data_IF_551902108235
#
_entry.id   IF_551902108235
#
_cell.length_a   1.000
_cell.length_b   1.000
_cell.length_c   1.000
_cell.angle_alpha   90.00
_cell.angle_beta   90.00
_cell.angle_gamma   90.00
#
_symmetry.space_group_name_H-M   'P 1'
#
loop_
_entity.id
_entity.type
_entity.pdbx_description
1 polymer ?
#
# COMPACT_ATOMS: atom_id res chain seq x y z
N UNK A 1 -1.24 -7.17 9.48
CA UNK A 1 -0.13 -7.21 8.31
C UNK A 1 -0.15 -8.40 7.95
N UNK A 2 -0.29 -9.75 8.29
CA UNK A 2 -0.02 -10.82 7.42
C UNK A 2 -0.96 -11.09 7.12
N UNK A 3 -2.42 -10.90 7.00
CA UNK A 3 -3.74 -11.17 6.11
C UNK A 3 -3.06 -10.37 4.91
N UNK A 4 -2.88 -9.07 4.83
CA UNK A 4 -2.65 -8.17 4.23
C UNK A 4 -1.30 -8.31 2.84
N UNK A 5 -0.42 -9.22 3.66
CA UNK A 5 0.54 -9.87 2.94
C UNK A 5 0.44 -10.93 1.93
N UNK A 6 -0.54 -11.66 3.04
CA UNK A 6 -0.55 -13.14 2.60
C UNK A 6 -2.29 -12.79 0.93
N UNK A 7 -2.52 -11.20 0.83
CA UNK A 7 -3.62 -11.29 -0.06
C UNK A 7 -2.74 -10.75 -0.93
N UNK A 8 -1.43 -10.27 -1.42
CA UNK A 8 -0.52 -10.61 -2.52
C UNK A 8 -1.10 -11.39 -3.43
N UNK A 9 -1.15 -12.62 -2.69
CA UNK A 9 -1.25 -13.67 -3.10
C UNK A 9 -2.56 -13.46 -4.63
N UNK A 10 -3.83 -13.19 -4.34
CA UNK A 10 -5.00 -13.05 -4.77
C UNK A 10 -4.57 -12.17 -6.50
N UNK A 11 -3.32 -11.42 -6.60
CA UNK A 11 -3.11 -10.23 -7.61
C UNK A 11 -2.94 -11.09 -8.62
N UNK A 12 -2.54 -12.40 -8.69
CA UNK A 12 -2.30 -13.40 -9.55
C UNK A 12 -0.43 -13.46 -10.29
N UNK A 13 -0.46 -12.28 -9.67
CA UNK A 13 1.15 -12.18 -10.19
C UNK A 13 2.76 -12.84 -9.26
N UNK A 14 3.32 -13.67 -10.19
CA UNK A 14 4.12 -14.63 -9.24
C UNK A 14 4.85 -13.83 -8.71
N UNK A 15 5.60 -12.92 -8.86
CA UNK A 15 6.46 -12.16 -8.12
C UNK A 15 5.98 -11.49 -6.94
N UNK A 16 4.66 -11.10 -6.81
CA UNK A 16 3.58 -10.39 -6.19
C UNK A 16 3.16 -11.56 -5.02
N UNK A 17 3.17 -12.63 -5.26
CA UNK A 17 2.69 -13.86 -4.49
C UNK A 17 3.98 -13.97 -3.67
N UNK A 18 5.09 -14.51 -4.24
CA UNK A 18 6.29 -14.68 -3.28
C UNK A 18 6.92 -13.81 -2.59
N UNK A 19 6.70 -12.30 -2.69
CA UNK A 19 6.99 -11.23 -2.08
C UNK A 19 5.70 -11.12 -0.81
N UNK A 20 4.61 -11.32 -0.94
CA UNK A 20 3.75 -11.87 0.10
C UNK A 20 3.64 -13.19 0.98
N UNK A 21 4.04 -13.89 0.36
CA UNK A 21 4.47 -15.26 1.38
C UNK A 21 5.84 -14.99 2.22
N UNK A 22 6.74 -14.36 1.24
CA UNK A 22 7.95 -14.06 2.39
C UNK A 22 7.76 -13.20 3.32
N UNK A 23 7.05 -11.83 3.03
CA UNK A 23 7.36 -11.12 3.62
C UNK A 23 5.89 -11.40 5.05
N UNK A 24 5.10 -12.31 4.66
CA UNK A 24 4.35 -12.89 5.62
C UNK A 24 5.11 -13.69 6.90
N UNK A 25 5.80 -14.36 6.39
CA UNK A 25 6.72 -15.54 7.16
C UNK A 25 7.24 -14.28 7.90
N UNK A 26 8.32 -13.54 7.08
CA UNK A 26 8.65 -12.78 7.93
C UNK A 26 8.16 -12.01 9.26
N UNK A 27 6.93 -11.77 8.91
CA UNK A 27 6.07 -11.01 10.09
C UNK A 27 5.91 -11.80 11.32
N UNK A 28 5.59 -13.21 10.62
CA UNK A 28 5.32 -14.37 11.58
C UNK A 28 6.88 -14.69 12.57
N UNK A 29 8.29 -14.74 11.97
CA UNK A 29 8.49 -14.84 12.95
C UNK A 29 9.44 -13.36 13.80
N UNK A 30 8.77 -12.24 12.78
CA UNK A 30 9.19 -11.13 13.99
C UNK A 30 8.29 -10.92 15.50
N UNK A 31 6.77 -11.97 15.12
CA UNK A 31 6.43 -11.39 16.19
C UNK A 31 6.95 -12.92 17.16
N UNK A 32 7.00 -13.75 16.55
CA UNK A 32 7.95 -15.01 17.67
C UNK A 32 9.02 -14.81 18.08
N UNK A 33 9.73 -14.09 17.53
CA UNK A 33 10.64 -13.26 18.00
C UNK A 33 10.66 -11.96 19.25
N UNK A 34 9.46 -11.37 19.09
CA UNK A 34 8.84 -9.96 20.11
C UNK A 34 8.24 -11.10 21.16
N UNK A 35 8.28 -11.87 21.12
CA UNK A 35 7.18 -12.59 22.63
C UNK A 35 8.30 -14.10 23.01
N UNK A 36 9.10 -14.33 22.85
CA UNK A 36 10.33 -14.85 23.36
C UNK A 36 11.89 -14.33 23.44
N UNK A 37 11.98 -14.18 22.24
CA UNK A 37 13.57 -13.75 22.87
C UNK A 37 13.95 -12.00 23.52
N UNK A 38 12.61 -11.42 23.15
CA UNK A 38 12.58 -9.66 23.83
C UNK A 38 12.30 -9.80 25.57
N UNK A 39 11.45 -10.67 25.88
CA UNK A 39 11.41 -10.88 27.24
C UNK A 39 12.30 -11.58 27.90
N UNK A 40 13.32 -12.71 26.83
CA UNK A 40 14.03 -13.50 27.11
C UNK A 40 15.78 -12.47 27.63
N UNK A 41 15.75 -11.78 26.47
CA UNK A 41 16.58 -10.68 26.99
C UNK A 41 16.47 -9.79 27.74
N UNK A 42 15.29 -9.13 28.28
CA UNK A 42 14.62 -8.16 29.38
C UNK A 42 15.00 -9.01 30.59
N UNK A 43 14.54 -10.26 30.78
CA UNK A 43 15.19 -11.11 31.45
C UNK A 43 16.96 -11.41 32.07
N UNK A 44 17.50 -11.46 30.71
CA UNK A 44 19.01 -11.85 31.00
C UNK A 44 19.85 -10.56 31.62
N UNK A 45 19.13 -9.70 30.67
CA UNK A 45 20.16 -8.00 31.04
C UNK A 45 19.61 -7.11 31.76
N UNK A 46 17.97 -7.38 32.53
CA UNK A 46 17.70 -6.36 33.28
C UNK A 46 18.09 -5.05 33.54
N UNK A 47 18.81 -4.36 34.43
CA UNK A 47 18.85 -3.46 34.49
C UNK A 47 20.14 -2.66 33.30
N UNK A 48 20.81 -3.40 32.98
CA UNK A 48 21.67 -3.12 31.99
C UNK A 48 21.21 -2.37 30.62
N UNK A 49 20.00 -2.90 30.47
CA UNK A 49 19.24 -2.23 29.00
C UNK A 49 18.41 -0.93 29.58
N UNK A 50 18.11 -0.50 30.42
CA UNK A 50 17.38 0.46 30.87
C UNK A 50 18.84 1.40 31.45
N UNK A 51 20.06 1.42 31.38
CA UNK A 51 21.19 2.53 31.84
C UNK A 51 21.38 3.83 30.82
N UNK A 52 21.50 3.30 29.74
CA UNK A 52 21.66 4.45 28.91
C UNK A 52 20.54 5.36 28.81
N UNK A 53 20.84 6.47 29.30
CA UNK A 53 19.70 7.69 28.78
C UNK A 53 20.00 8.36 27.81
N UNK A 54 18.77 8.76 27.01
CA UNK A 54 19.41 9.40 25.97
C UNK A 54 19.33 10.97 26.58
N UNK A 55 19.72 11.60 26.08
CA UNK A 55 20.22 13.09 26.71
C UNK A 55 19.07 13.67 26.23
N UNK A 56 18.60 15.05 26.78
CA UNK A 56 17.37 15.85 26.28
C UNK A 56 16.01 14.94 26.48
N UNK A 57 15.73 13.47 26.92
CA UNK A 57 14.56 13.44 27.45
C UNK A 57 14.22 13.66 28.61
N UNK A 58 13.57 14.23 29.03
CA UNK A 58 12.79 14.22 30.50
C UNK A 58 12.69 12.87 30.69
N UNK A 59 13.20 12.68 32.02
CA UNK A 59 12.33 11.70 33.30
C UNK A 59 10.97 11.76 33.31
N UNK A 60 10.07 10.89 32.55
CA UNK A 60 8.82 10.94 32.17
C UNK A 60 8.57 9.49 33.08
N UNK A 61 7.72 9.23 34.60
CA UNK A 61 7.25 7.65 34.47
C UNK A 61 5.92 8.05 33.59
N UNK A 62 6.25 6.70 33.17
CA UNK A 62 4.69 6.31 32.12
C UNK A 62 3.66 5.99 32.87
N UNK A 63 3.40 5.53 34.20
CA UNK A 63 2.09 4.87 35.03
C UNK A 63 2.01 6.76 35.70
N UNK A 64 2.81 7.51 35.80
CA UNK A 64 2.09 9.17 36.27
C UNK A 64 1.05 9.69 35.70
N UNK A 65 -0.10 9.32 35.89
CA UNK A 65 -1.28 10.09 35.57
C UNK A 65 -1.44 11.56 35.84
N UNK A 66 -0.80 11.81 36.69
CA UNK A 66 -0.87 13.47 37.39
C UNK A 66 -0.06 14.45 36.05
N UNK A 67 0.47 14.01 35.40
CA UNK A 67 1.77 14.77 34.02
C UNK A 67 0.95 15.11 33.11
N UNK A 68 0.89 16.61 32.73
CA UNK A 68 0.54 16.81 31.85
C UNK A 68 1.18 16.63 30.73
N UNK A 69 1.33 15.89 29.38
CA UNK A 69 1.68 15.40 28.44
C UNK A 69 1.53 15.96 27.56
N UNK A 70 2.59 16.16 26.28
CA UNK A 70 2.48 17.29 25.13
C UNK A 70 0.60 16.18 24.19
N UNK A 71 1.12 15.19 24.42
CA UNK A 71 -0.20 14.72 23.71
C UNK A 71 -1.32 14.40 24.33
N UNK A 72 -1.59 14.87 25.94
CA UNK A 72 -2.80 14.98 26.11
C UNK A 72 -3.41 16.35 26.25
N UNK A 73 -2.13 17.60 25.95
CA UNK A 73 -2.71 19.00 25.41
C UNK A 73 -2.98 19.14 24.29
N UNK A 74 -2.32 18.49 22.92
CA UNK A 74 -3.07 18.09 21.73
C UNK A 74 -4.53 17.46 21.40
N UNK A 75 -5.08 16.24 22.73
CA UNK A 75 -5.97 15.79 22.63
C UNK A 75 -6.86 16.60 22.82
N UNK A 76 -6.74 17.63 23.99
CA UNK A 76 -7.63 18.60 24.60
C UNK A 76 -8.00 19.90 23.93
N UNK A 77 -6.89 19.89 22.61
CA UNK A 77 -7.15 20.94 21.96
C UNK A 77 -8.11 20.08 20.74
N UNK A 78 -7.83 19.39 19.84
CA UNK A 78 -9.09 18.72 19.05
C UNK A 78 -9.94 18.41 19.80
N UNK A 79 -10.70 18.14 21.09
CA UNK A 79 -11.80 17.92 22.12
C UNK A 79 -12.29 18.73 21.82
N UNK A 80 -11.61 20.73 21.91
CA UNK A 80 -12.26 21.32 22.07
C UNK A 80 -13.03 21.70 20.59
N UNK A 81 -12.55 22.04 19.68
CA UNK A 81 -12.96 22.15 18.43
C UNK A 81 -13.08 20.91 16.98
N UNK A 82 -13.58 19.81 17.34
CA UNK A 82 -13.67 18.53 16.71
C UNK A 82 -14.05 18.80 14.97
N UNK A 83 -14.86 19.29 14.96
CA UNK A 83 -15.27 19.68 13.52
C UNK A 83 -14.39 20.57 12.44
N UNK A 84 -14.14 21.43 13.32
CA UNK A 84 -12.37 21.97 12.49
C UNK A 84 -11.66 21.41 12.57
N UNK A 85 -11.15 21.01 13.21
CA UNK A 85 -9.69 19.96 13.16
C UNK A 85 -10.21 19.05 11.91
N UNK A 86 -11.45 18.22 12.47
CA UNK A 86 -11.90 17.00 11.04
C UNK A 86 -11.63 17.65 9.75
N UNK A 87 -12.38 18.99 9.44
CA UNK A 87 -12.60 19.57 8.34
C UNK A 87 -11.50 19.87 7.93
N UNK A 88 -10.20 20.49 8.73
CA UNK A 88 -8.90 21.08 8.39
C UNK A 88 -8.14 19.72 7.79
N UNK A 89 -8.20 18.69 8.60
CA UNK A 89 -7.69 17.75 8.12
C UNK A 89 -8.16 17.04 6.66
N UNK A 90 -9.46 16.88 6.43
CA UNK A 90 -9.98 16.43 5.01
C UNK A 90 -9.53 17.13 4.15
N UNK A 91 -9.61 18.83 4.21
CA UNK A 91 -9.32 19.34 3.20
C UNK A 91 -7.42 19.60 3.07
N UNK A 92 -6.94 19.15 3.62
CA UNK A 92 -5.23 19.26 3.64
C UNK A 92 -5.29 17.90 2.86
N UNK A 93 -5.81 16.41 3.53
CA UNK A 93 -5.31 15.29 2.88
C UNK A 93 -6.13 15.15 1.05
N UNK A 94 -7.59 15.59 1.20
CA UNK A 94 -7.74 16.02 -0.06
C UNK A 94 -6.69 16.76 -1.05
N UNK A 95 -6.01 17.68 -0.80
CA UNK A 95 -5.83 18.71 -1.63
C UNK A 95 -4.72 18.20 -2.24
N UNK A 96 -4.05 16.93 -1.04
CA UNK A 96 -2.58 16.39 -1.33
C UNK A 96 -2.88 15.23 -1.80
N UNK A 97 -4.09 14.89 -2.13
CA UNK A 97 -4.65 13.93 -2.87
C UNK A 97 -5.04 13.97 -4.69
N UNK A 98 -5.47 15.60 -4.51
CA UNK A 98 -5.82 15.99 -5.99
C UNK A 98 -5.21 15.45 -7.03
N UNK A 99 -3.48 15.68 -7.33
CA UNK A 99 -2.37 15.16 -7.88
C UNK A 99 -2.54 13.67 -8.57
N UNK A 100 -3.31 12.88 -7.49
CA UNK A 100 -3.30 11.69 -7.84
C UNK A 100 -4.40 10.92 -9.32
N UNK A 101 -4.79 11.82 -9.34
CA UNK A 101 -5.98 11.73 -11.05
C UNK A 101 -4.89 11.90 -12.24
N UNK A 102 -3.61 12.20 -12.04
CA UNK A 102 -2.51 12.24 -13.13
C UNK A 102 -2.07 11.05 -13.09
N UNK A 103 -2.26 10.14 -11.95
CA UNK A 103 -1.29 8.82 -11.57
C UNK A 103 -1.20 8.11 -13.00
N UNK A 104 0.07 8.24 -13.83
CA UNK A 104 0.52 7.13 -14.53
C UNK A 104 1.54 6.25 -14.23
N UNK A 105 1.16 4.85 -14.68
CA UNK A 105 1.77 3.78 -14.59
C UNK A 105 2.64 2.69 -15.26
N UNK A 106 3.82 2.81 -14.58
CA UNK A 106 4.99 2.29 -15.88
C UNK A 106 5.80 0.94 -14.74
N UNK A 107 6.44 0.21 -15.87
CA UNK A 107 7.45 -0.87 -15.32
C UNK A 107 8.83 -0.24 -15.39
N UNK A 108 9.64 -0.42 -14.35
CA UNK A 108 11.10 0.50 -14.64
C UNK A 108 11.64 -0.42 -16.09
N UNK A 109 12.62 0.87 -16.28
CA UNK A 109 12.90 0.49 -17.96
C UNK A 109 14.78 1.43 -17.76
N UNK A 110 15.37 1.31 -18.91
CA UNK A 110 16.05 2.29 -19.41
C UNK A 110 16.11 3.67 -19.03
N UNK A 111 14.61 3.98 -19.04
CA UNK A 111 14.45 5.88 -18.65
C UNK A 111 14.47 5.70 -17.24
N UNK A 112 13.85 4.76 -16.10
CA UNK A 112 14.41 4.65 -14.86
C UNK A 112 15.70 4.27 -14.16
N UNK A 113 16.27 4.09 -14.84
CA UNK A 113 17.96 3.70 -14.45
C UNK A 113 18.95 4.75 -13.85
N UNK A 114 19.83 4.54 -13.11
CA UNK A 114 20.43 5.57 -12.77
C UNK A 114 21.20 6.05 -14.06
N UNK A 115 21.46 7.67 -13.77
CA UNK A 115 22.09 8.92 -14.85
C UNK A 115 23.44 8.38 -15.52
N UNK A 116 24.35 7.73 -14.59
CA UNK A 116 25.87 7.50 -14.80
C UNK A 116 25.83 6.09 -15.05
N UNK A 117 24.57 4.68 -14.99
CA UNK A 117 24.77 3.61 -15.76
C UNK A 117 24.52 3.06 -17.13
N UNK A 118 24.96 2.38 -17.50
CA UNK A 118 25.44 1.97 -19.06
C UNK A 118 24.02 2.10 -19.90
N UNK A 119 23.06 1.63 -19.04
CA UNK A 119 21.75 1.20 -19.64
C UNK A 119 20.67 2.36 -19.67
N UNK A 120 20.92 3.62 -18.69
CA UNK A 120 20.02 4.93 -19.28
C UNK A 120 21.22 5.73 -20.47
N UNK A 121 22.35 5.74 -20.49
CA UNK A 121 23.15 6.13 -21.19
C UNK A 121 22.68 5.30 -22.65
N UNK A 122 22.35 3.97 -22.75
CA UNK A 122 22.02 3.34 -23.89
C UNK A 122 20.20 4.09 -24.54
N UNK A 123 19.42 3.60 -23.65
CA UNK A 123 18.45 4.43 -23.60
C UNK A 123 18.02 5.59 -24.13
N UNK A 124 18.94 6.67 -23.67
CA UNK A 124 18.89 8.48 -24.04
C UNK A 124 19.43 8.36 -25.63
N UNK A 125 20.45 7.30 -25.81
CA UNK A 125 21.39 7.26 -27.21
C UNK A 125 20.51 6.74 -28.09
N UNK A 126 19.56 5.55 -27.99
CA UNK A 126 18.04 5.56 -29.11
C UNK A 126 17.75 6.21 -28.83
N UNK A 127 16.76 6.78 -27.94
CA UNK A 127 15.37 7.76 -28.17
C UNK A 127 15.91 9.42 -28.87
N UNK A 128 17.16 9.31 -28.66
CA UNK A 128 17.40 10.65 -29.34
C UNK A 128 18.35 10.31 -31.00
N UNK A 129 18.51 9.33 -31.24
CA UNK A 129 19.31 8.82 -32.73
C UNK A 129 18.10 8.42 -33.26
N UNK A 130 17.07 7.41 -32.53
CA UNK A 130 16.08 6.65 -33.29
C UNK A 130 14.17 7.05 -32.61
N UNK A 131 13.84 8.21 -31.88
CA UNK A 131 12.97 8.05 -31.36
C UNK A 131 12.89 7.50 -30.44
N UNK A 132 11.58 7.82 -29.68
CA UNK A 132 11.47 6.86 -27.81
C UNK A 132 10.44 5.71 -28.22
N UNK A 133 9.53 5.54 -29.57
CA UNK A 133 9.28 4.49 -29.62
C UNK A 133 10.32 2.98 -30.06
N UNK A 134 11.68 3.47 -30.37
CA UNK A 134 12.77 2.49 -30.54
C UNK A 134 13.32 1.76 -29.25
N UNK A 135 12.85 2.52 -28.23
CA UNK A 135 12.68 1.37 -26.65
C UNK A 135 11.94 0.63 -26.06
N UNK A 136 10.87 0.63 -27.22
CA UNK A 136 9.28 0.07 -26.85
C UNK A 136 9.01 -0.80 -28.00
N UNK A 137 10.36 -1.84 -28.67
CA UNK A 137 10.24 -2.65 -29.93
C UNK A 137 9.10 -3.65 -29.69
N UNK A 138 8.19 -3.85 -30.20
CA UNK A 138 7.04 -4.65 -30.27
C UNK A 138 7.37 -6.08 -31.41
N UNK A 139 7.03 -7.26 -31.33
CA UNK A 139 7.21 -8.88 -32.00
C UNK A 139 5.59 -9.09 -32.16
N UNK A 140 5.45 -9.04 -33.84
CA UNK A 140 4.28 -9.92 -34.00
C UNK A 140 4.63 -11.15 -34.51
N UNK A 141 3.87 -12.14 -33.69
CA UNK A 141 4.66 -13.40 -34.31
C UNK A 141 3.25 -13.84 -35.04
N UNK A 142 2.99 -14.28 -35.98
CA UNK A 142 2.35 -14.82 -37.12
C UNK A 142 2.06 -16.71 -36.78
N UNK A 143 0.77 -17.54 -37.29
CA UNK A 143 1.12 -18.23 -37.05
C UNK A 143 0.45 -18.46 -38.46
N UNK A 144 1.09 -19.14 -39.87
CA UNK A 144 0.35 -19.56 -41.07
C UNK A 144 0.43 -20.97 -41.14
N UNK A 145 0.20 -22.12 -40.12
CA UNK A 145 0.10 -22.89 -40.11
C UNK A 145 -1.44 -23.76 -41.12
N UNK A 146 -2.36 -22.63 -41.02
CA UNK A 146 -3.64 -23.34 -41.51
C UNK A 146 -4.29 -22.40 -42.47
N UNK A 147 -2.60 -21.51 -42.66
CA UNK A 147 -3.11 -20.69 -44.36
C UNK A 147 -2.97 -21.11 -45.77
N UNK A 148 -3.16 -21.32 -46.49
CA UNK A 148 -3.58 -22.10 -47.56
C UNK A 148 -2.17 -21.40 -48.58
N UNK A 149 -0.85 -22.11 -48.94
CA UNK A 149 0.45 -21.42 -49.53
C UNK A 149 -0.03 -19.93 -50.19
N UNK A 150 -0.72 -20.52 -51.35
CA UNK A 150 -1.42 -19.40 -52.03
C UNK A 150 -1.95 -18.13 -51.15
N UNK A 151 -2.18 -17.96 -50.46
CA UNK A 151 -2.96 -17.01 -49.51
C UNK A 151 -2.09 -16.77 -48.73
N UNK A 152 -1.27 -17.27 -47.91
CA UNK A 152 -0.03 -16.28 -47.03
C UNK A 152 0.92 -15.25 -47.41
N UNK A 153 1.22 -14.74 -48.65
CA UNK A 153 1.86 -13.18 -48.91
C UNK A 153 0.86 -12.59 -49.07
N UNK A 154 -0.35 -12.54 -49.88
CA UNK A 154 -1.68 -11.61 -49.41
C UNK A 154 -2.01 -11.45 -48.01
N UNK A 155 -2.25 -12.28 -46.77
CA UNK A 155 -2.83 -12.34 -45.91
C UNK A 155 -1.52 -11.51 -45.11
N UNK A 156 -0.06 -12.14 -45.37
CA UNK A 156 0.76 -11.14 -44.81
C UNK A 156 0.99 -9.31 -44.68
N UNK A 157 0.88 -9.21 -46.03
CA UNK A 157 1.06 -7.93 -46.69
C UNK A 157 -0.65 -7.14 -46.00
N UNK A 158 -1.97 -7.87 -46.20
CA UNK A 158 -2.93 -7.22 -45.77
C UNK A 158 -2.72 -7.19 -43.78
N UNK A 159 -1.99 -8.28 -43.26
CA UNK A 159 -1.76 -7.63 -41.79
C UNK A 159 -0.81 -6.50 -41.63
N UNK A 160 0.09 -6.27 -42.76
CA UNK A 160 1.13 -5.57 -42.48
C UNK A 160 0.18 -3.85 -42.90
N UNK A 161 -0.25 -3.80 -44.04
CA UNK A 161 -0.89 -2.48 -44.53
C UNK A 161 -2.00 -2.11 -43.36
N UNK A 162 -2.44 -3.36 -42.57
CA UNK A 162 -3.44 -3.34 -41.39
C UNK A 162 -2.75 -2.35 -40.28
N UNK A 163 -1.61 -2.93 -39.76
CA UNK A 163 -0.85 -2.24 -38.37
C UNK A 163 -0.01 -1.25 -38.54
N UNK A 164 0.68 -1.38 -39.75
CA UNK A 164 1.33 0.02 -40.60
C UNK A 164 -0.26 1.37 -40.21
N UNK A 165 -1.50 1.19 -40.31
CA UNK A 165 -2.40 2.18 -40.36
C UNK A 165 -2.36 2.86 -39.05
N UNK A 166 -2.45 2.22 -37.78
CA UNK A 166 -2.18 2.45 -36.51
C UNK A 166 -1.60 3.78 -36.07
N UNK A 167 -2.29 4.55 -35.41
CA UNK A 167 -1.95 5.80 -35.13
C UNK A 167 -0.49 5.91 -34.36
N UNK A 168 -0.17 5.33 -33.24
CA UNK A 168 1.07 5.31 -33.17
C UNK A 168 2.03 3.81 -33.55
N UNK A 169 1.75 3.67 -34.80
CA UNK A 169 2.93 2.23 -35.43
C UNK A 169 3.89 3.69 -36.11
N UNK A 170 4.68 3.30 -35.95
CA UNK A 170 5.73 4.24 -36.82
C UNK A 170 6.16 3.77 -37.81
N UNK A 171 6.67 2.50 -37.87
CA UNK A 171 6.96 1.42 -38.85
C UNK A 171 7.01 0.16 -38.57
N UNK A 172 7.10 -1.01 -39.44
CA UNK A 172 6.74 -2.41 -39.67
C UNK A 172 8.09 -2.69 -40.08
N UNK A 173 8.90 -3.66 -39.90
CA UNK A 173 10.25 -4.45 -40.84
C UNK A 173 8.83 -5.37 -41.45
N UNK A 174 9.52 -5.86 -42.78
CA UNK A 174 9.04 -6.79 -43.37
C UNK A 174 9.11 -8.06 -42.91
N UNK A 175 7.88 -8.99 -43.07
CA UNK A 175 7.53 -10.70 -42.82
C UNK A 175 8.90 -11.18 -43.14
N UNK A 176 9.09 -12.02 -41.54
CA UNK A 176 10.67 -12.77 -41.39
C UNK A 176 9.78 -14.00 -41.48
N UNK A 177 9.82 -15.27 -42.58
CA UNK A 177 8.87 -16.33 -42.94
C UNK A 177 10.06 -17.22 -41.69
N UNK A 178 9.44 -18.03 -40.94
CA UNK A 178 10.22 -19.16 -40.55
C UNK A 178 10.88 -20.68 -41.65
N UNK A 179 11.77 -21.00 -41.45
CA UNK A 179 12.81 -22.15 -42.02
C UNK A 179 11.84 -22.85 -42.67
N UNK A 180 10.39 -23.53 -42.38
CA UNK A 180 9.45 -23.88 -43.02
C UNK A 180 8.25 -23.10 -43.35
N UNK A 181 7.88 -22.32 -43.26
CA UNK A 181 7.40 -21.06 -43.90
C UNK A 181 5.73 -21.51 -43.11
N UNK A 182 5.88 -22.00 -41.72
CA UNK A 182 4.50 -21.93 -41.49
C UNK A 182 4.18 -20.65 -40.57
N UNK A 183 5.28 -19.86 -40.26
CA UNK A 183 5.06 -18.80 -39.42
C UNK A 183 6.06 -17.73 -40.22
N UNK A 184 5.76 -16.56 -39.18
CA UNK A 184 6.39 -15.24 -39.76
C UNK A 184 6.54 -13.92 -38.64
N UNK A 185 7.31 -13.70 -38.85
CA UNK A 185 7.81 -12.36 -37.32
C UNK A 185 7.97 -10.95 -37.88
N UNK A 186 6.90 -9.93 -37.91
CA UNK A 186 7.37 -8.46 -38.18
C UNK A 186 7.62 -8.11 -36.21
N UNK A 187 8.75 -7.01 -36.81
CA UNK A 187 9.62 -6.21 -35.88
C UNK A 187 8.20 -4.80 -35.96
N UNK A 188 7.62 -4.28 -34.52
CA UNK A 188 6.95 -3.08 -35.02
C UNK A 188 7.58 -2.22 -34.19
N UNK A 189 7.81 -0.89 -34.33
CA UNK A 189 8.13 -0.02 -33.70
C UNK A 189 7.30 1.26 -33.45
N UNK A 190 6.60 1.23 -32.15
CA UNK A 190 5.65 2.54 -32.05
C UNK A 190 6.18 3.78 -32.28
N UNK A 191 5.75 4.88 -32.07
CA UNK A 191 6.27 6.52 -32.13
C UNK A 191 6.51 6.78 -30.37
N UNK A 192 5.86 6.23 -29.68
CA UNK A 192 5.58 6.43 -28.12
C UNK A 192 6.44 5.76 -27.79
N UNK A 193 6.85 6.27 -26.47
CA UNK A 193 7.80 5.72 -25.60
C UNK A 193 7.49 4.12 -24.90
N UNK A 194 8.16 2.98 -24.19
CA UNK A 194 7.23 1.58 -24.21
C UNK A 194 6.25 1.97 -22.45
N UNK A 195 6.51 2.93 -21.55
CA UNK A 195 5.42 3.12 -21.25
C UNK A 195 4.24 4.38 -21.47
N UNK A 196 4.26 5.05 -22.48
CA UNK A 196 3.42 5.66 -23.09
C UNK A 196 2.43 4.73 -22.44
N UNK A 197 0.58 5.38 -22.56
CA UNK A 197 -0.40 5.22 -23.09
C UNK A 197 -0.84 4.44 -24.68
N UNK A 198 -0.46 6.21 -25.45
CA UNK A 198 -0.45 5.42 -26.99
C UNK A 198 0.55 3.72 -27.54
N UNK A 199 1.66 3.71 -26.38
CA UNK A 199 1.57 2.43 -27.11
C UNK A 199 1.14 0.94 -26.06
N UNK A 200 0.65 1.11 -25.03
CA UNK A 200 -0.44 0.29 -24.50
C UNK A 200 -1.74 0.20 -25.26
N UNK A 201 -2.22 1.07 -25.91
CA UNK A 201 -3.58 0.91 -26.73
C UNK A 201 -3.17 0.27 -27.72
N UNK A 202 -1.98 0.59 -28.69
CA UNK A 202 -1.46 0.31 -29.09
C UNK A 202 -1.99 -1.37 -30.03
N UNK A 203 -0.97 -2.07 -28.40
CA UNK A 203 -1.07 -3.19 -28.44
C UNK A 203 -2.76 -3.80 -28.17
N UNK A 204 -3.43 -3.10 -27.54
CA UNK A 204 -4.70 -3.54 -27.10
C UNK A 204 -5.72 -3.83 -28.51
N UNK A 205 -5.49 -2.86 -29.78
CA UNK A 205 -5.95 -2.17 -30.70
C UNK A 205 -5.52 -3.21 -31.74
N UNK A 206 -4.06 -3.81 -31.56
CA UNK A 206 -3.19 -5.10 -32.70
C UNK A 206 -4.02 -6.49 -32.13
N UNK A 207 -4.31 -6.64 -31.00
CA UNK A 207 -5.08 -7.77 -30.32
C UNK A 207 -6.30 -7.26 -30.96
N UNK A 208 -7.03 -6.56 -30.85
CA UNK A 208 -8.42 -6.96 -30.85
C UNK A 208 -9.16 -7.15 -32.78
N UNK A 209 -7.70 -6.58 -33.38
CA UNK A 209 -7.92 -7.18 -34.88
C UNK A 209 -7.55 -8.38 -35.14
N UNK A 210 -7.18 -9.42 -34.04
CA UNK A 210 -6.63 -10.82 -34.79
C UNK A 210 -7.73 -11.30 -35.12
N UNK A 211 -9.13 -11.22 -34.82
CA UNK A 211 -10.21 -12.16 -34.79
C UNK A 211 -10.66 -12.11 -35.78
N UNK A 212 -10.74 -10.91 -37.08
CA UNK A 212 -10.54 -10.08 -38.44
C UNK A 212 -9.92 -11.10 -39.44
N UNK A 213 -8.88 -11.99 -39.22
CA UNK A 213 -7.31 -12.14 -39.81
C UNK A 213 -7.93 -13.64 -39.79
N UNK A 214 -8.27 -14.77 -38.38
CA UNK A 214 -8.87 -15.77 -37.94
C UNK A 214 -9.52 -15.97 -38.69
N UNK A 215 -10.36 -15.55 -39.10
CA UNK A 215 -12.11 -15.35 -39.54
C UNK A 215 -11.80 -15.66 -41.39
N UNK A 216 -11.62 -14.76 -41.64
CA UNK A 216 -10.69 -14.47 -42.97
C UNK A 216 -9.55 -15.03 -44.31
N UNK A 217 -8.71 -15.56 -43.06
CA UNK A 217 -7.50 -16.55 -44.00
C UNK A 217 -7.06 -17.66 -42.83
N UNK A 218 -7.62 -17.99 -41.63
CA UNK A 218 -7.58 -19.03 -40.95
C UNK A 218 -5.77 -18.93 -40.31
N UNK A 219 -5.70 -17.26 -40.25
CA UNK A 219 -4.27 -16.68 -39.64
C UNK A 219 -4.72 -16.38 -38.15
N UNK A 220 -3.74 -16.87 -37.52
CA UNK A 220 -3.49 -16.44 -35.92
C UNK A 220 -2.36 -15.78 -35.92
N UNK A 221 -2.30 -14.57 -35.24
CA UNK A 221 -0.90 -13.94 -34.49
C UNK A 221 -0.90 -13.12 -33.23
N UNK A 222 -0.03 -13.12 -33.04
CA UNK A 222 0.54 -12.73 -31.30
C UNK A 222 0.95 -11.58 -31.15
N UNK A 223 1.34 -10.29 -30.37
CA UNK A 223 1.72 -9.24 -30.58
C UNK A 223 2.21 -9.78 -28.70
N UNK A 224 3.98 -9.67 -29.09
CA UNK A 224 4.94 -9.92 -27.97
C UNK A 224 5.59 -8.75 -27.91
N UNK A 225 6.93 -8.99 -26.73
CA UNK A 225 8.02 -8.34 -26.40
C UNK A 225 7.96 -7.76 -25.16
N UNK A 226 8.70 -6.57 -24.75
CA UNK A 226 8.82 -6.34 -23.25
C UNK A 226 8.01 -5.33 -23.12
N UNK A 227 8.32 -4.64 -24.12
CA UNK A 227 6.63 -3.47 -23.76
C UNK A 227 4.91 -4.02 -23.94
N UNK A 228 4.57 -5.26 -24.60
CA UNK A 228 3.66 -5.74 -24.58
C UNK A 228 3.13 -6.73 -23.20
N UNK A 229 4.62 -7.20 -22.76
CA UNK A 229 4.77 -7.84 -21.35
C UNK A 229 4.77 -6.82 -20.31
N UNK A 230 4.94 -6.11 -20.44
CA UNK A 230 3.89 -4.37 -19.30
C UNK A 230 3.23 -3.90 -19.56
N UNK A 231 2.67 -3.46 -20.32
CA UNK A 231 1.20 -3.23 -21.13
C UNK A 231 0.70 -4.44 -20.22
N UNK A 232 0.32 -5.77 -20.13
CA UNK A 232 -0.07 -7.09 -19.82
C UNK A 232 -0.05 -6.94 -18.34
N UNK A 233 1.22 -6.78 -17.92
CA UNK A 233 1.49 -7.00 -16.25
C UNK A 233 0.83 -5.52 -15.85
N UNK A 234 0.86 -4.60 -16.11
CA UNK A 234 -0.15 -2.83 -15.77
C UNK A 234 -1.26 -3.23 -15.64
N UNK A 235 -1.86 -3.63 -16.97
CA UNK A 235 -3.36 -4.33 -16.86
C UNK A 235 -3.74 -5.12 -15.70
N UNK A 236 -3.06 -6.18 -15.36
CA UNK A 236 -3.31 -7.36 -14.70
C UNK A 236 -3.22 -6.53 -13.20
N UNK A 237 -2.12 -5.78 -13.13
CA UNK A 237 -2.04 -5.10 -11.76
C UNK A 237 -3.08 -4.15 -11.34
N UNK A 238 -3.56 -3.24 -12.46
CA UNK A 238 -4.65 -2.05 -12.49
C UNK A 238 -5.88 -2.71 -11.99
N UNK A 239 -6.39 -3.84 -12.75
CA UNK A 239 -7.31 -4.43 -12.75
C UNK A 239 -7.70 -5.20 -11.28
N UNK A 240 -6.57 -5.61 -10.63
CA UNK A 240 -6.66 -6.10 -9.30
C UNK A 240 -6.50 -5.09 -8.37
N UNK A 241 -6.33 -3.64 -8.33
CA UNK A 241 -6.15 -2.97 -6.94
C UNK A 241 -7.53 -3.21 -6.14
N UNK A 242 -9.14 -2.96 -7.10
CA UNK A 242 -9.71 -2.88 -6.28
C UNK A 242 -10.18 -4.14 -5.59
N UNK A 243 -10.14 -5.47 -6.29
CA UNK A 243 -10.52 -6.63 -6.00
C UNK A 243 -9.57 -7.06 -4.55
N UNK A 244 -8.24 -6.58 -4.69
CA UNK A 244 -7.31 -6.17 -3.48
C UNK A 244 -7.58 -5.79 -2.05
N UNK A 245 -7.85 -4.62 -2.40
CA UNK A 245 -8.18 -3.25 -1.46
C UNK A 245 -9.65 -4.01 -0.73
N UNK A 246 -10.56 -4.38 -1.43
CA UNK A 246 -11.63 -4.97 -0.77
C UNK A 246 -11.48 -6.16 -0.26
N UNK A 247 -11.07 -6.82 -0.29
CA UNK A 247 -10.52 -8.03 0.79
C UNK A 247 -9.64 -7.72 1.78
N UNK A 248 -8.72 -7.06 1.80
CA UNK A 248 -8.04 -6.40 2.66
C UNK A 248 -8.40 -5.60 3.71
N UNK A 249 -9.28 -4.63 3.16
CA UNK A 249 -10.13 -3.69 3.69
C UNK A 249 -11.38 -4.21 4.17
N UNK A 250 -11.94 -5.43 3.36
CA UNK A 250 -12.63 -6.04 4.25
C UNK A 250 -12.61 -7.07 5.66
N UNK A 251 -11.24 -7.93 5.45
CA UNK A 251 -10.85 -8.41 6.16
C UNK A 251 -10.17 -7.81 7.55
N UNK A 252 -10.05 -6.80 7.17
CA UNK A 252 -9.29 -5.85 8.53
C UNK A 252 -10.72 -5.05 9.24
N UNK A 253 -11.86 -4.63 8.46
CA UNK A 253 -12.77 -4.60 8.91
C UNK A 253 -13.44 -5.49 9.81
N UNK A 254 -13.51 -6.60 9.33
CA UNK A 254 -14.35 -7.63 10.16
C UNK A 254 -13.74 -8.01 11.41
N UNK A 255 -11.89 -7.59 11.23
CA UNK A 255 -11.28 -8.08 12.70
C UNK A 255 -11.60 -6.76 13.54
N UNK A 256 -11.74 -5.71 13.05
CA UNK A 256 -11.61 -4.81 14.09
C UNK A 256 -12.98 -4.55 14.39
N UNK A 257 -14.30 -5.15 13.78
CA UNK A 257 -15.19 -5.08 14.45
C UNK A 257 -15.59 -6.07 15.27
N UNK A 258 -14.67 -7.21 15.62
CA UNK A 258 -15.08 -8.41 16.49
C UNK A 258 -14.05 -7.78 17.70
N UNK A 259 -12.93 -6.36 17.43
CA UNK A 259 -11.96 -6.51 18.33
C UNK A 259 -12.82 -5.12 19.33
N UNK A 260 -13.31 -4.31 18.33
CA UNK A 260 -13.67 -2.93 19.07
C UNK A 260 -15.42 -2.96 19.64
N UNK A 261 -16.20 -4.35 18.68
CA UNK A 261 -17.77 -4.10 18.83
C UNK A 261 -18.62 -3.08 18.50
N UNK A 262 -17.97 -2.79 17.47
CA UNK A 262 -18.39 -0.98 16.93
C UNK A 262 -18.48 -1.30 15.35
N UNK A 263 -19.22 -1.21 14.38
CA UNK A 263 -19.50 -0.76 13.31
C UNK A 263 -18.71 0.36 12.51
N UNK A 264 -18.91 1.55 13.49
CA UNK A 264 -18.58 2.78 12.96
C UNK A 264 -17.34 3.20 13.02
N UNK A 265 -16.59 2.36 14.56
CA UNK A 265 -15.31 2.80 14.42
C UNK A 265 -13.90 2.22 13.14
N UNK A 266 -14.25 1.11 12.76
CA UNK A 266 -13.79 0.20 11.51
C UNK A 266 -14.11 0.85 10.08
N UNK A 267 -15.47 1.52 9.93
CA UNK A 267 -16.11 2.24 8.80
C UNK A 267 -15.24 3.51 8.95
N UNK A 268 -14.62 4.43 9.47
CA UNK A 268 -13.97 5.69 9.89
C UNK A 268 -12.68 5.39 9.71
N UNK A 269 -11.92 3.92 9.97
CA UNK A 269 -10.51 3.41 9.86
C UNK A 269 -10.57 3.15 8.49
N UNK A 270 -11.22 2.42 7.94
CA UNK A 270 -10.85 2.19 6.61
C UNK A 270 -11.39 3.71 5.63
N UNK A 271 -12.20 4.22 5.60
CA UNK A 271 -12.09 5.44 4.94
C UNK A 271 -10.97 6.30 5.42
N UNK A 272 -10.53 6.81 6.29
CA UNK A 272 -9.51 7.53 6.99
C UNK A 272 -7.89 6.92 6.21
N UNK A 273 -8.48 5.62 5.94
CA UNK A 273 -6.75 4.58 5.05
C UNK A 273 -6.85 5.34 3.69
N UNK A 274 -8.37 5.11 3.48
CA UNK A 274 -8.40 5.40 1.86
C UNK A 274 -7.61 6.71 1.68
N UNK A 275 -8.45 7.88 2.39
CA UNK A 275 -7.99 9.39 2.41
C UNK A 275 -6.17 9.21 2.30
N UNK A 276 -5.59 8.46 3.44
CA UNK A 276 -4.62 8.70 3.07
C UNK A 276 -3.55 8.22 2.32
N UNK A 277 -4.25 6.93 1.39
CA UNK A 277 -3.52 6.40 0.27
C UNK A 277 -3.62 7.50 -1.04
N UNK A 278 -5.16 7.66 -0.92
CA UNK A 278 -5.50 9.21 -2.32
C UNK A 278 -4.04 10.23 -1.74
N UNK A 279 -3.87 10.42 -0.65
CA UNK A 279 -2.67 11.70 -0.52
C UNK A 279 -1.51 11.62 -0.72
N UNK A 280 -1.13 10.00 -0.42
CA UNK A 280 0.06 9.58 -0.98
C UNK A 280 0.40 9.52 -1.62
N UNK A 281 -0.89 9.03 -2.83
CA UNK A 281 -0.52 8.87 -4.46
C UNK A 281 -0.25 9.74 -5.18
N UNK A 282 -1.19 11.09 -4.79
CA UNK A 282 -0.64 12.35 -5.52
C UNK A 282 0.34 13.38 -4.94
N UNK A 283 0.60 13.16 -3.61
CA UNK A 283 1.95 14.10 -3.48
C UNK A 283 3.54 13.17 -4.39
N UNK A 284 3.28 11.60 -3.95
CA UNK A 284 4.12 10.75 -5.30
C UNK A 284 3.99 11.34 -6.48
N UNK A 285 2.81 11.13 -7.07
CA UNK A 285 3.00 11.97 -8.72
C UNK A 285 3.42 13.67 -8.43
N UNK A 286 3.16 14.46 -7.60
CA UNK A 286 3.24 15.71 -7.59
C UNK A 286 4.82 15.62 -7.74
N UNK A 287 6.17 15.07 -6.93
CA UNK A 287 7.50 15.23 -6.57
C UNK A 287 7.90 13.93 -8.21
N UNK A 288 7.56 12.78 -8.30
CA UNK A 288 8.21 12.37 -8.83
C UNK A 288 7.62 12.19 -10.27
N UNK A 289 6.66 12.21 -10.61
CA UNK A 289 6.35 12.20 -12.13
C UNK A 289 5.73 13.79 -13.11
N UNK A 290 5.24 15.07 -11.93
CA UNK A 290 4.90 16.37 -12.38
C UNK A 290 6.56 17.02 -11.88
N UNK A 291 7.05 16.62 -11.10
CA UNK A 291 8.93 17.23 -10.79
C UNK A 291 8.08 18.66 -9.76
N UNK A 292 7.24 18.52 -9.14
CA UNK A 292 6.73 20.19 -8.25
C UNK A 292 8.45 20.39 -7.48
N UNK A 293 8.72 21.89 -7.35
CA UNK A 293 9.51 22.22 -7.08
C UNK A 293 11.29 22.11 -7.08
N UNK A 294 11.12 21.34 -8.12
CA UNK A 294 12.49 20.90 -8.86
C UNK A 294 13.66 20.33 -8.16
N UNK A 295 12.85 19.79 -6.85
CA UNK A 295 13.48 18.83 -6.25
C UNK A 295 14.22 17.01 -7.01
N UNK A 296 13.18 16.80 -7.92
CA UNK A 296 13.62 15.33 -8.93
C UNK A 296 13.69 15.91 -10.04
N UNK A 297 15.07 16.18 -10.51
CA UNK A 297 14.92 16.44 -11.98
C UNK A 297 14.27 15.50 -13.45
N UNK A 298 14.53 13.80 -12.91
CA UNK A 298 14.58 12.83 -13.23
C UNK A 298 13.21 12.77 -13.24
N UNK A 299 12.18 13.06 -13.91
CA UNK A 299 10.71 12.17 -13.57
C UNK A 299 9.99 11.10 -14.27
N UNK A 300 9.46 10.46 -13.91
CA UNK A 300 9.06 9.30 -14.52
C UNK A 300 8.19 8.92 -14.21
N UNK A 301 6.84 7.69 -14.83
CA UNK A 301 6.22 7.01 -14.49
C UNK A 301 6.22 6.01 -13.14
N UNK A 302 5.09 6.36 -12.32
CA UNK A 302 4.79 5.46 -10.70
C UNK A 302 4.90 4.26 -11.32
N UNK A 303 5.75 3.49 -10.57
CA UNK A 303 6.33 1.83 -11.13
C UNK A 303 4.82 1.29 -10.47
N UNK A 304 4.42 0.35 -11.46
CA UNK A 304 2.86 -0.13 -11.56
C UNK A 304 2.54 -0.93 -10.52
N UNK A 305 3.53 -2.04 -9.43
CA UNK A 305 3.31 -2.82 -8.20
C UNK A 305 3.45 -1.64 -7.02
N UNK A 306 3.60 0.03 -7.15
CA UNK A 306 3.68 0.35 -5.88
C UNK A 306 2.49 0.25 -5.05
N UNK A 307 1.37 0.71 -6.00
CA UNK A 307 -0.14 1.07 -5.28
C UNK A 307 -0.34 -0.45 -4.68
N UNK A 308 -0.24 -1.76 -4.77
CA UNK A 308 -0.71 -2.77 -3.86
C UNK A 308 -0.04 -3.07 -3.01
N UNK A 309 1.69 -2.79 -2.87
CA UNK A 309 2.27 -2.85 -1.92
C UNK A 309 2.25 -1.86 -1.45
N UNK A 310 1.66 -1.05 -1.66
CA UNK A 310 1.80 0.20 -0.46
C UNK A 310 0.07 0.13 0.38
N UNK A 311 -0.97 -0.82 -0.09
CA UNK A 311 -1.90 -0.78 0.63
C UNK A 311 -1.66 -2.25 1.19
N UNK A 312 -0.69 -3.05 0.67
CA UNK A 312 -0.14 -4.09 1.78
C UNK A 312 0.44 -4.20 2.93
N UNK A 313 1.42 -3.27 2.77
CA UNK A 313 2.48 -2.83 3.71
C UNK A 313 2.06 -1.37 4.86
N UNK A 314 1.42 -0.51 4.07
CA UNK A 314 1.00 0.56 5.05
C UNK A 314 -0.24 0.25 5.55
N UNK A 315 -1.52 -0.50 4.87
CA UNK A 315 -2.74 -0.46 5.55
C UNK A 315 -2.30 -1.70 6.83
N UNK A 316 -1.65 -3.09 6.82
CA UNK A 316 -0.92 -3.81 7.41
C UNK A 316 -0.59 -2.83 8.72
N UNK A 317 0.35 -2.19 8.75
CA UNK A 317 0.77 -1.09 9.76
C UNK A 317 -0.04 -0.24 10.59
N UNK A 318 -0.87 0.68 9.48
CA UNK A 318 -1.87 1.35 9.97
C UNK A 318 -3.11 0.67 10.60
N UNK A 319 -3.47 -0.50 10.51
CA UNK A 319 -4.21 -1.41 11.36
C UNK A 319 -3.99 -1.95 12.71
N UNK A 320 -2.51 -1.70 13.23
CA UNK A 320 -1.64 -1.99 14.66
C UNK A 320 -1.76 -0.72 14.95
N UNK A 321 -1.94 0.70 14.48
CA UNK A 321 -1.88 1.50 15.32
C UNK A 321 -2.92 1.80 15.80
N UNK A 322 -4.26 1.10 14.74
CA UNK A 322 -5.64 1.95 15.02
C UNK A 322 -6.06 0.92 16.48
N UNK A 323 -5.29 -0.30 16.47
CA UNK A 323 -6.10 -0.97 17.34
C UNK A 323 -5.52 -0.48 18.86
N UNK A 324 -4.33 -0.40 19.20
CA UNK A 324 -3.29 0.45 19.73
C UNK A 324 -4.24 1.61 20.97
N UNK A 325 -4.53 2.96 19.77
CA UNK A 325 -5.12 3.84 19.96
C UNK A 325 -6.39 3.71 20.36
N UNK A 326 -7.23 2.97 19.62
CA UNK A 326 -8.81 3.25 19.71
C UNK A 326 -8.91 1.96 20.81
N UNK A 327 -8.17 1.06 21.43
CA UNK A 327 -8.31 0.12 21.97
C UNK A 327 -8.40 0.58 23.88
N UNK A 328 -7.42 1.87 23.46
CA UNK A 328 -7.14 2.62 25.04
C UNK A 328 -8.24 3.38 25.15
N UNK A 329 -8.86 3.94 24.19
CA UNK A 329 -10.30 5.05 24.27
C UNK A 329 -11.18 4.34 24.76
N UNK A 330 -11.58 2.83 24.24
CA UNK A 330 -12.57 2.15 24.47
C UNK A 330 -12.70 1.79 26.23
N UNK A 331 -11.72 1.59 26.28
CA UNK A 331 -11.34 0.77 27.81
C UNK A 331 -11.82 2.10 28.74
N UNK A 332 -11.28 3.16 28.54
CA UNK A 332 -11.49 4.10 29.13
C UNK A 332 -13.28 4.42 29.38
N UNK A 333 -13.92 4.72 28.26
CA UNK A 333 -15.60 4.15 27.97
C UNK A 333 -16.00 3.37 28.50
N UNK A 334 -15.67 2.27 28.41
CA UNK A 334 -16.06 1.20 29.37
C UNK A 334 -16.15 1.05 30.98
N UNK A 335 -15.05 1.93 31.34
CA UNK A 335 -14.98 2.23 32.82
C UNK A 335 -15.73 3.37 33.04
N UNK A 336 -16.48 4.02 32.22
CA UNK A 336 -17.72 4.96 32.73
C UNK A 336 -17.47 6.75 32.19
N UNK A 337 -16.22 6.60 31.68
CA UNK A 337 -15.53 8.03 31.19
C UNK A 337 -16.93 8.30 30.24
N UNK A 338 -17.08 9.75 29.74
CA UNK A 338 -17.43 10.82 29.15
C UNK A 338 -16.85 9.87 27.65
N UNK A 339 -17.29 10.18 26.34
CA UNK A 339 -16.76 9.79 25.08
C UNK A 339 -15.84 10.85 24.79
N UNK A 340 -15.87 11.88 25.26
CA UNK A 340 -14.84 13.17 24.79
C UNK A 340 -13.45 12.79 26.07
N UNK A 341 -14.19 12.32 27.38
CA UNK A 341 -12.97 12.14 28.33
C UNK A 341 -11.81 10.78 27.94
N UNK A 342 -12.58 10.05 27.86
CA UNK A 342 -12.43 8.71 26.98
C UNK A 342 -11.44 8.65 26.04
N UNK A 343 -12.22 9.65 24.90
CA UNK A 343 -10.61 10.11 24.25
C UNK A 343 -9.44 10.56 24.43
N UNK A 344 -9.38 11.41 25.54
CA UNK A 344 -8.40 12.21 25.95
C UNK A 344 -7.64 11.31 26.62
N UNK A 345 -8.05 10.55 27.67
CA UNK A 345 -7.21 10.14 28.08
C UNK A 345 -6.48 8.14 27.74
N UNK A 346 -7.55 7.75 26.87
CA UNK A 346 -6.76 7.02 25.60
C UNK A 346 -5.65 7.24 25.12
N UNK A 347 -6.16 8.50 24.19
CA UNK A 347 -5.20 9.34 24.04
C UNK A 347 -3.60 9.40 24.15
N UNK A 348 -3.57 10.33 25.66
CA UNK A 348 -2.82 10.36 26.61
C UNK A 348 -1.72 9.23 26.29
N UNK A 349 -2.05 7.75 26.75
CA UNK A 349 -1.54 6.81 27.20
C UNK A 349 -1.24 6.27 25.25
N UNK A 350 -1.62 6.26 24.44
CA UNK A 350 -1.75 5.35 23.10
C UNK A 350 -1.08 6.56 22.32
N UNK A 351 -1.21 7.96 22.14
CA UNK A 351 -0.24 8.44 21.56
C UNK A 351 1.42 8.43 21.37
N UNK A 352 1.92 8.12 22.74
CA UNK A 352 3.18 7.81 22.59
C UNK A 352 4.20 6.36 21.96
N UNK A 353 3.01 5.49 22.19
CA UNK A 353 3.65 3.97 21.48
C UNK A 353 3.20 4.64 19.43
N UNK A 354 2.20 4.98 19.23
CA UNK A 354 1.92 5.46 17.92
C UNK A 354 3.22 6.39 17.33
N UNK A 355 3.42 7.64 17.59
CA UNK A 355 4.38 8.50 17.28
C UNK A 355 5.85 7.80 17.60
N UNK A 356 6.42 7.37 18.36
CA UNK A 356 7.53 6.27 18.90
C UNK A 356 7.22 5.46 17.33
N UNK A 357 6.55 4.07 16.83
CA UNK A 357 6.41 3.13 16.13
C UNK A 357 6.30 4.01 14.32
N UNK A 358 5.81 5.45 14.47
CA UNK A 358 5.78 5.99 13.28
C UNK A 358 7.41 6.79 12.81
N UNK A 359 8.22 7.14 13.42
CA UNK A 359 8.98 7.88 13.34
C UNK A 359 9.98 6.82 12.80
N UNK A 360 10.01 5.44 13.63
CA UNK A 360 10.77 4.53 13.44
C UNK A 360 10.45 3.80 11.88
N UNK A 361 9.36 3.89 11.75
CA UNK A 361 8.93 3.30 10.74
C UNK A 361 8.88 4.65 9.10
N UNK A 362 9.02 5.50 9.39
CA UNK A 362 9.27 6.83 8.31
C UNK A 362 10.72 6.70 8.51
N UNK A 363 11.66 6.83 9.39
CA UNK A 363 12.92 6.59 9.52
C UNK A 363 13.70 5.58 8.53
N UNK A 364 13.03 4.40 8.43
CA UNK A 364 13.62 3.36 7.85
C UNK A 364 13.42 3.10 6.19
N UNK A 365 11.85 3.77 6.16
CA UNK A 365 11.31 3.88 4.84
C UNK A 365 12.32 5.00 4.03
N UNK A 366 12.20 6.42 4.81
CA UNK A 366 13.09 7.36 4.40
C UNK A 366 14.70 7.09 4.23
N UNK A 367 15.38 5.92 4.72
CA UNK A 367 16.44 5.29 3.98
C UNK A 367 16.06 4.86 2.78
N UNK A 368 15.52 4.47 2.13
CA UNK A 368 15.20 4.00 0.99
C UNK A 368 15.37 5.29 -0.34
N UNK A 369 15.05 6.38 0.47
CA UNK A 369 15.31 7.51 -0.83
C UNK A 369 16.95 7.85 -0.56
N UNK A 370 17.76 7.20 -0.02
CA UNK A 370 19.37 7.39 -0.52
C UNK A 370 19.75 6.64 -1.00
N UNK A 371 18.66 5.85 -1.97
CA UNK A 371 19.59 4.88 -3.52
C UNK A 371 19.88 5.73 -4.14
N UNK A 372 20.49 5.31 -5.34
CA UNK A 372 20.61 6.13 -6.38
C UNK A 372 19.70 5.85 -7.71
N UNK A 373 19.07 4.79 -7.05
CA UNK A 373 17.99 4.51 -8.09
C UNK A 373 16.29 4.85 -7.55
N UNK A 374 16.36 5.96 -8.86
CA UNK A 374 15.03 6.65 -8.47
C UNK A 374 13.55 5.92 -8.18
N UNK A 375 13.47 4.58 -8.68
CA UNK A 375 12.42 4.04 -8.45
C UNK A 375 11.99 3.42 -6.90
N UNK A 376 13.56 2.81 -6.10
CA UNK A 376 13.88 2.57 -4.78
C UNK A 376 13.31 4.41 -3.98
N UNK A 377 13.58 5.02 -4.60
CA UNK A 377 13.36 6.85 -3.97
C UNK A 377 12.00 6.80 -4.07
N UNK A 378 11.05 6.34 -4.97
CA UNK A 378 9.89 6.86 -4.93
C UNK A 378 8.91 5.62 -4.22
N UNK A 379 9.74 5.07 -3.86
CA UNK A 379 8.68 3.63 -3.21
C UNK A 379 9.24 3.95 -1.47
N UNK A 380 10.15 4.01 -1.02
CA UNK A 380 10.84 5.13 -0.34
C UNK A 380 9.92 5.99 0.28
N UNK A 381 9.87 7.09 -0.40
CA UNK A 381 8.53 8.40 -0.16
C UNK A 381 7.53 8.13 0.07
N UNK A 382 7.18 7.08 -0.85
CA UNK A 382 5.73 6.83 -1.16
C UNK A 382 5.05 6.04 0.69
N UNK A 383 6.26 5.18 0.53
CA UNK A 383 6.00 4.11 2.08
C UNK A 383 6.15 5.20 2.85
N UNK A 384 7.12 5.67 3.17
CA UNK A 384 7.14 7.07 4.17
C UNK A 384 5.99 8.35 4.88
N UNK A 385 5.96 8.98 3.27
CA UNK A 385 4.80 9.26 3.25
C UNK A 385 3.10 8.97 3.90
N UNK A 386 2.49 7.81 3.22
CA UNK A 386 1.92 7.22 3.56
C UNK A 386 1.92 6.88 5.37
N UNK A 387 2.87 6.62 5.86
CA UNK A 387 3.40 5.81 7.67
C UNK A 387 2.62 7.70 7.92
N UNK A 388 3.45 8.46 7.39
CA UNK A 388 3.14 9.91 7.93
C UNK A 388 1.58 10.71 7.92
N UNK A 389 0.91 10.05 7.18
CA UNK A 389 -0.22 10.86 6.80
C UNK A 389 -1.06 9.95 7.63
N UNK A 390 -1.38 8.62 7.34
CA UNK A 390 -1.87 7.75 8.08
C UNK A 390 -1.78 8.26 9.81
N UNK A 391 -0.33 7.80 10.26
CA UNK A 391 -0.55 7.82 11.98
C UNK A 391 -0.57 9.28 12.29
N UNK A 392 0.03 10.66 11.52
CA UNK A 392 -0.15 11.50 12.11
C UNK A 392 -1.45 12.84 11.82
N UNK A 393 -1.77 12.35 10.37
CA UNK A 393 -3.63 12.83 10.39
C UNK A 393 -4.60 12.06 10.41
N UNK A 394 -4.70 10.90 9.93
CA UNK A 394 -5.65 9.83 10.30
C UNK A 394 -5.59 9.62 11.58
N UNK A 395 -4.93 8.91 12.25
CA UNK A 395 -4.50 8.14 13.65
C UNK A 395 -4.55 9.32 14.59
N UNK A 396 -3.86 10.30 14.62
CA UNK A 396 -3.58 11.12 15.83
C UNK A 396 -4.84 12.37 15.08
N UNK A 397 -5.31 12.75 14.16
CA UNK A 397 -6.37 14.04 14.48
C UNK A 397 -7.90 13.44 13.82
N UNK A 398 -7.61 13.12 12.66
CA UNK A 398 -8.99 12.58 12.35
C UNK A 398 -9.75 11.78 13.23
N UNK A 399 -9.32 10.56 13.18
CA UNK A 399 -10.20 9.49 14.04
C UNK A 399 -10.33 10.16 15.36
N UNK A 400 -9.93 10.27 16.18
CA UNK A 400 -9.99 10.86 17.94
C UNK A 400 -11.02 12.50 17.37
N UNK A 401 -10.75 13.34 16.65
CA UNK A 401 -12.29 14.46 16.06
C UNK A 401 -13.30 13.32 15.69
N UNK A 402 -13.17 12.48 15.08
CA UNK A 402 -14.56 11.86 14.63
C UNK A 402 -15.09 10.85 15.63
N UNK A 403 -14.50 10.53 16.40
CA UNK A 403 -14.88 9.57 18.08
C UNK A 403 -15.48 10.97 18.59
N UNK A 404 -15.02 11.82 19.07
CA UNK A 404 -15.54 12.98 19.83
C UNK A 404 -16.83 13.41 18.97
N UNK A 405 -17.35 13.52 18.11
CA UNK A 405 -18.65 14.16 17.08
C UNK A 405 -19.67 13.00 17.35
N UNK A 406 -18.76 11.86 16.72
CA UNK A 406 -19.86 10.64 17.18
C UNK A 406 -20.52 9.83 18.30
N UNK A 407 -19.78 10.73 19.57
CA UNK A 407 -19.73 10.08 20.81
C UNK A 407 -20.33 8.93 21.16
N UNK A 408 -21.15 8.79 21.78
CA UNK A 408 -22.10 7.43 22.13
C UNK A 408 -21.86 6.26 20.77
N UNK A 409 -22.24 6.91 19.84
CA UNK A 409 -22.51 6.25 18.44
C UNK A 409 -21.06 5.24 17.88
N UNK A 410 -20.14 6.38 18.41
CA UNK A 410 -18.93 5.28 17.75
C UNK A 410 -18.67 4.15 18.43
N UNK A 411 -19.56 3.59 19.74
CA UNK A 411 -19.63 2.09 19.95
C UNK A 411 -20.53 1.40 19.90
N UNK A 412 -21.33 2.01 18.86
CA UNK A 412 -22.94 1.06 18.64
C UNK A 412 -22.27 0.07 17.56
N UNK A 413 -23.29 -1.31 18.18
CA UNK A 413 -23.26 -2.36 17.60
C UNK A 413 -24.94 -2.78 17.54
N UNK A 414 -25.11 -3.37 16.54
CA UNK A 414 -26.61 -4.15 16.36
C UNK A 414 -26.61 -5.35 17.78
N UNK A 415 -27.62 -5.00 18.21
CA UNK A 415 -28.01 -6.71 19.21
C UNK A 415 -27.62 -7.84 18.57
N UNK A 416 -28.25 -8.02 17.05
CA UNK A 416 -28.11 -9.21 16.77
C UNK A 416 -26.69 -9.87 16.36
N UNK A 417 -26.06 -9.23 15.56
CA UNK A 417 -24.36 -8.94 15.54
C UNK A 417 -23.67 -9.14 17.08
N UNK A 418 -23.84 -8.01 17.96
CA UNK A 418 -23.30 -8.80 19.19
C UNK A 418 -23.81 -9.93 20.02
N UNK A 419 -24.83 -10.51 19.72
CA UNK A 419 -24.91 -11.89 20.40
C UNK A 419 -24.01 -13.11 19.68
N UNK A 420 -23.80 -12.78 17.87
CA UNK A 420 -22.77 -14.02 17.22
C UNK A 420 -21.08 -13.66 17.62
N UNK A 421 -21.17 -13.05 18.05
CA UNK A 421 -19.35 -12.26 18.35
C UNK A 421 -18.85 -13.04 19.80
N UNK A 422 -18.07 -14.03 19.35
CA UNK A 422 -17.05 -14.03 20.81
C UNK A 422 -16.82 -12.97 21.51
N UNK A 423 -16.82 -13.41 22.88
CA UNK A 423 -16.49 -12.41 23.60
C UNK A 423 -14.97 -12.46 24.24
N UNK A 424 -14.40 -11.94 23.10
CA UNK A 424 -12.86 -11.94 23.47
C UNK A 424 -12.42 -10.74 24.56
N UNK A 425 -11.77 -11.19 25.35
CA UNK A 425 -11.34 -10.02 26.54
C UNK A 425 -9.96 -9.88 26.24
N UNK A 426 -9.98 -8.82 25.22
CA UNK A 426 -8.88 -8.10 24.93
C UNK A 426 -8.52 -7.07 26.02
N UNK A 427 -9.10 -6.89 26.73
CA UNK A 427 -8.93 -6.03 27.89
C UNK A 427 -8.48 -6.25 29.06
N UNK A 428 -8.19 -7.95 29.18
CA UNK A 428 -7.65 -8.53 30.38
C UNK A 428 -9.21 -8.43 31.64
N UNK A 429 -9.94 -8.04 31.54
CA UNK A 429 -10.66 -8.58 32.51
C UNK A 429 -11.00 -9.38 33.23
N UNK A 430 -11.02 -10.29 32.83
CA UNK A 430 -11.20 -11.65 33.14
C UNK A 430 -9.82 -12.35 34.40
N UNK A 431 -8.88 -11.78 34.12
CA UNK A 431 -7.31 -12.07 34.11
C UNK A 431 -7.35 -11.02 35.52
N UNK A 432 -7.51 -9.66 35.84
CA UNK A 432 -7.93 -8.59 36.79
C UNK A 432 -8.38 -9.05 37.69
N UNK A 433 -10.20 -9.96 37.14
CA UNK A 433 -10.52 -10.47 38.67
C UNK A 433 -10.64 -11.43 38.93
N UNK A 434 -9.67 -12.49 38.32
CA UNK A 434 -8.64 -13.55 38.88
C UNK A 434 -7.69 -13.21 39.80
N UNK A 435 -6.72 -12.17 39.27
CA UNK A 435 -5.59 -11.49 40.36
C UNK A 435 -5.98 -10.62 41.69
N UNK A 436 -6.93 -9.94 41.43
CA UNK A 436 -7.77 -9.21 42.50
C UNK A 436 -8.64 -10.70 43.64
N UNK A 437 -9.50 -11.37 42.90
CA UNK A 437 -9.48 -12.37 43.82
C UNK A 437 -8.75 -13.40 44.48
N UNK A 438 -7.21 -13.63 43.57
CA UNK A 438 -6.36 -14.49 44.86
C UNK A 438 -5.79 -13.48 45.34
N UNK A 439 -5.35 -12.16 45.09
CA UNK A 439 -4.57 -11.16 45.98
C UNK A 439 -5.75 -11.43 47.61
N UNK A 440 -7.18 -11.05 47.24
CA UNK A 440 -8.18 -10.78 48.20
C UNK A 440 -8.32 -12.75 49.06
N UNK A 441 -7.96 -13.49 48.72
CA UNK A 441 -7.94 -14.77 49.05
C UNK A 441 -6.64 -14.98 49.58
N UNK A 442 -5.64 -14.57 49.52
CA UNK A 442 -4.52 -14.33 50.51
C UNK A 442 -4.72 -13.45 51.34
N UNK A 443 -5.22 -12.32 51.59
CA UNK A 443 -5.08 -11.58 52.49
C UNK A 443 -6.17 -12.11 53.69
N UNK A 444 -6.96 -12.73 53.47
CA UNK A 444 -7.87 -13.80 54.25
C UNK A 444 -6.94 -14.59 55.53
N UNK A 445 -6.98 -14.36 56.85
CA UNK A 445 -6.49 -14.62 57.72
C UNK A 445 -6.76 -16.04 57.76
N UNK A 446 -5.85 -16.92 57.90
CA UNK A 446 -5.80 -18.28 57.92
C UNK A 446 -5.98 -18.07 59.55
N UNK A 447 -7.96 -18.53 60.26
CA UNK A 447 -8.28 -18.33 61.12
C UNK A 447 -7.75 -20.04 62.06
N UNK A 448 -6.44 -19.92 62.73
CA UNK A 448 -5.89 -20.94 63.57
C UNK A 448 -7.27 -21.99 64.34
N UNK A 449 -7.57 -22.95 63.95
CA UNK A 449 -8.50 -23.45 64.82
C UNK A 449 -7.54 -24.30 65.89
N UNK A 450 -8.24 -23.90 67.14
CA UNK A 450 -8.37 -24.26 68.28
C UNK A 450 -8.26 -25.53 68.80
#
# INVERSE_FOLDING_TARGET
MLIALLGLSIVGVSFLTAMGIGGAIAAAFAVVTAITLLPALMGAFGRFLFKPKVPFVAKHDPEDDSSVTNGMRFAKLIAKAPAITLALCVVVLGALAAPAVNLNLGLPGGDSAPKDSSMRKAYELQTEGFGEGKNGMLVVAVDLSEVPQDQREPALSELRDRLAGYEDMDYLTTAQPSEDGQAALFMAVPKSGPNSEATQDLVADVRDAEGEFTAKYGMEYGITGETAIYADVNHVLLASIVPYLAIVAGAAFLLLVLVFRSILVPLTAALGFLLSMAATFGVTVLFFQEGALGLIEDTHPIISFLPIMLIGIVFGLAMDYQVFLVTRMREEFVRGKSPKDAMIDGYHHGARVVTSAAVIMISVFAGFMLSPDITSKSMGFAMAAGVFFDAFLVRMVLIPSLLVLMGKWAWWLPAWLDRILPDIDVEGTKLRELQQSDADAAKKPVEAGV
#
